data_IF_984779710567
#
_entry.id   IF_984779710567
#
_cell.length_a   1.000
_cell.length_b   1.000
_cell.length_c   1.000
_cell.angle_alpha   90.00
_cell.angle_beta   90.00
_cell.angle_gamma   90.00
#
_symmetry.space_group_name_H-M   'P 1'
#
loop_
_entity.id
_entity.type
_entity.pdbx_description
1 polymer ?
#
# COMPACT_ATOMS: atom_id res chain seq x y z
N UNK A 1 -16.27 -15.58 16.77
CA UNK A 1 -16.11 -16.65 17.32
C UNK A 1 -14.36 -16.14 16.53
N UNK A 2 -13.86 -16.35 17.62
CA UNK A 2 -12.41 -16.29 17.92
C UNK A 2 -11.40 -17.53 17.31
N UNK A 3 -11.17 -17.68 16.15
CA UNK A 3 -9.99 -18.44 15.71
C UNK A 3 -8.71 -19.06 16.58
N UNK A 4 -8.68 -19.98 16.99
CA UNK A 4 -7.63 -20.35 17.58
C UNK A 4 -6.53 -20.53 16.64
N UNK A 5 -5.22 -19.70 17.64
CA UNK A 5 -3.87 -19.30 17.01
C UNK A 5 -3.79 -21.27 16.36
N UNK A 6 -3.00 -21.88 15.15
CA UNK A 6 -1.93 -22.78 14.43
C UNK A 6 -0.93 -23.21 15.09
N UNK A 7 -0.84 -24.11 15.59
CA UNK A 7 0.31 -24.65 16.44
C UNK A 7 1.85 -24.67 16.48
N UNK A 8 1.97 -24.41 15.02
CA UNK A 8 3.50 -24.98 13.88
C UNK A 8 3.76 -23.55 13.15
N UNK A 9 5.06 -23.39 13.45
CA UNK A 9 5.24 -22.23 12.09
C UNK A 9 5.31 -22.69 11.21
N UNK A 10 4.97 -24.03 10.63
CA UNK A 10 4.36 -23.88 9.10
C UNK A 10 3.48 -24.12 8.49
N UNK A 11 2.32 -23.97 9.85
CA UNK A 11 1.12 -23.75 9.32
C UNK A 11 1.14 -22.09 9.32
N UNK A 12 2.04 -21.27 9.77
CA UNK A 12 1.85 -19.86 9.90
C UNK A 12 2.57 -19.20 8.76
N UNK A 13 3.51 -20.00 7.85
CA UNK A 13 3.91 -19.92 6.30
C UNK A 13 2.91 -20.17 5.56
N UNK A 14 2.11 -21.08 5.97
CA UNK A 14 0.98 -21.36 4.79
C UNK A 14 -0.30 -20.73 4.81
N UNK A 15 -0.93 -20.56 5.83
CA UNK A 15 -1.44 -19.60 6.19
C UNK A 15 -1.52 -18.02 5.83
N UNK A 16 -0.21 -17.47 5.82
CA UNK A 16 0.16 -16.08 5.48
C UNK A 16 0.45 -16.05 4.27
N UNK A 17 0.89 -17.05 3.42
CA UNK A 17 1.06 -17.62 2.02
C UNK A 17 -0.18 -17.36 1.14
N UNK A 18 -1.11 -18.02 2.10
CA UNK A 18 -2.85 -18.49 1.18
C UNK A 18 -3.29 -16.89 0.96
N UNK A 19 -3.05 -15.81 2.56
CA UNK A 19 -3.74 -14.49 2.44
C UNK A 19 -2.99 -13.53 1.16
N UNK A 20 -1.87 -13.90 1.45
CA UNK A 20 -1.23 -12.86 0.87
C UNK A 20 -1.24 -11.85 -0.40
N UNK A 21 -1.63 -12.49 -1.29
CA UNK A 21 -2.59 -11.76 -2.26
C UNK A 21 -3.41 -11.07 -2.40
N UNK A 22 -4.31 -11.42 -1.23
CA UNK A 22 -6.01 -10.56 -0.79
C UNK A 22 -4.72 -9.55 -0.08
N UNK A 23 -4.02 -9.54 1.04
CA UNK A 23 -4.02 -8.23 1.78
C UNK A 23 -2.99 -7.78 0.89
N UNK A 24 -1.81 -7.87 -0.21
CA UNK A 24 -1.70 -7.00 -0.87
C UNK A 24 -2.51 -5.79 -2.21
N UNK A 25 -3.88 -6.78 -2.50
CA UNK A 25 -4.81 -6.11 -3.31
C UNK A 25 -5.76 -5.00 -2.47
N UNK A 26 -5.52 -5.00 -1.13
CA UNK A 26 -5.83 -4.27 -0.47
C UNK A 26 -5.28 -3.25 0.04
N UNK A 27 -3.84 -3.38 0.06
CA UNK A 27 -3.20 -2.44 0.11
C UNK A 27 -2.90 -1.74 -0.53
N UNK A 28 -2.69 -2.33 -2.17
CA UNK A 28 -2.71 -1.25 -2.89
C UNK A 28 -3.69 -0.39 -3.54
N UNK A 29 -4.48 -1.58 -2.98
CA UNK A 29 -6.38 -0.58 -3.49
C UNK A 29 -5.85 0.96 -2.55
N UNK A 30 -5.93 0.58 -1.09
CA UNK A 30 -5.79 2.02 -0.11
C UNK A 30 -4.67 2.95 -0.06
N UNK A 31 -3.74 2.77 -1.04
CA UNK A 31 -2.44 3.42 -1.18
C UNK A 31 -2.67 4.25 -2.66
N UNK A 32 -3.20 3.50 -3.49
CA UNK A 32 -3.69 4.29 -4.52
C UNK A 32 -5.01 5.42 -4.28
N UNK A 33 -6.31 4.93 -3.56
CA UNK A 33 -6.65 5.58 -3.24
C UNK A 33 -6.18 7.06 -1.68
N UNK A 34 -5.42 6.80 -1.25
CA UNK A 34 -4.68 8.19 -0.11
C UNK A 34 -3.73 9.19 -1.23
N UNK A 35 -3.13 8.33 -2.08
CA UNK A 35 -2.44 9.20 -3.17
C UNK A 35 -3.06 9.62 -4.32
N UNK A 36 -4.82 9.33 -4.79
CA UNK A 36 -5.07 9.95 -5.53
C UNK A 36 -6.07 11.55 -4.59
N UNK A 37 -5.69 11.16 -3.58
CA UNK A 37 -6.84 12.47 -2.39
C UNK A 37 -5.65 13.36 -2.35
N UNK A 38 -4.73 12.92 -2.01
CA UNK A 38 -3.29 13.58 -1.99
C UNK A 38 -2.93 14.69 -3.06
N UNK A 39 -2.88 14.20 -4.16
CA UNK A 39 -3.14 15.09 -5.60
C UNK A 39 -4.04 15.95 -6.01
N UNK A 40 -5.36 15.48 -5.49
CA UNK A 40 -6.15 16.25 -5.32
C UNK A 40 -6.34 17.67 -4.48
N UNK A 41 -6.14 16.84 -3.79
CA UNK A 41 -5.64 18.10 -2.72
C UNK A 41 -4.28 19.43 -3.08
N UNK A 42 -3.53 18.67 -3.57
CA UNK A 42 -2.72 19.60 -4.08
C UNK A 42 -2.90 20.25 -5.30
N UNK A 43 -3.75 20.01 -6.24
CA UNK A 43 -4.35 20.59 -7.42
C UNK A 43 -5.64 21.47 -7.03
N UNK A 44 -6.57 21.27 -5.78
CA UNK A 44 -7.09 22.46 -5.35
C UNK A 44 -6.29 23.37 -4.08
N UNK A 45 -5.32 22.98 -4.10
CA UNK A 45 -4.68 24.17 -3.43
C UNK A 45 -3.68 25.38 -3.98
N UNK A 46 -3.70 25.07 -5.42
CA UNK A 46 -3.14 26.36 -6.11
C UNK A 46 -1.40 25.85 -6.00
N UNK A 47 -0.50 24.90 -5.55
CA UNK A 47 0.45 25.52 -5.04
C UNK A 47 1.47 25.37 -6.52
N UNK A 48 2.20 26.96 -6.55
CA UNK A 48 2.81 27.50 -7.89
C UNK A 48 4.35 26.64 -7.67
N UNK A 49 4.37 25.56 -9.07
CA UNK A 49 5.31 25.04 -9.46
C UNK A 49 4.76 24.46 -11.22
N UNK A 50 5.54 24.93 -12.08
CA UNK A 50 5.03 25.32 -13.37
C UNK A 50 4.08 24.61 -14.13
N UNK A 51 3.28 24.90 -15.37
CA UNK A 51 2.12 24.81 -15.68
C UNK A 51 3.03 23.20 -16.52
N UNK A 52 3.72 22.91 -16.74
CA UNK A 52 3.87 21.68 -17.31
C UNK A 52 3.89 20.25 -16.36
N UNK A 53 4.10 20.69 -15.26
CA UNK A 53 3.87 20.36 -13.81
C UNK A 53 2.25 19.72 -12.82
N UNK A 54 1.61 20.18 -13.51
CA UNK A 54 0.03 20.45 -13.52
C UNK A 54 -0.86 19.77 -14.33
N UNK A 55 -0.33 19.34 -15.20
CA UNK A 55 -1.02 17.85 -15.99
C UNK A 55 -0.58 16.63 -15.48
N UNK A 56 0.43 16.55 -15.00
CA UNK A 56 0.73 15.64 -14.63
C UNK A 56 -0.18 15.02 -13.29
N UNK A 57 -0.29 15.56 -12.11
CA UNK A 57 -1.35 15.22 -11.10
C UNK A 57 -2.63 14.79 -12.06
N UNK A 58 -3.20 15.29 -12.42
CA UNK A 58 -4.55 14.82 -13.20
C UNK A 58 -4.72 14.20 -14.41
N UNK A 59 -2.69 13.83 -14.94
CA UNK A 59 -3.35 12.52 -15.51
C UNK A 59 -2.62 11.14 -14.69
N UNK A 60 -2.16 11.18 -13.81
CA UNK A 60 -1.94 10.08 -12.74
C UNK A 60 -3.63 9.61 -12.24
N UNK A 61 -4.28 10.57 -11.70
CA UNK A 61 -5.30 10.25 -10.89
C UNK A 61 -6.02 9.62 -11.89
N UNK A 62 -5.79 10.09 -13.82
CA UNK A 62 -7.11 9.79 -14.23
C UNK A 62 -6.66 8.02 -15.08
N UNK A 63 -5.44 7.86 -15.06
CA UNK A 63 -4.76 6.75 -15.42
C UNK A 63 -4.71 5.70 -14.60
N UNK A 64 -4.47 5.97 -13.02
CA UNK A 64 -5.32 5.12 -11.94
C UNK A 64 -6.53 5.18 -12.08
N UNK A 65 -7.44 5.79 -12.00
CA UNK A 65 -8.64 5.32 -12.00
C UNK A 65 -9.23 4.24 -12.81
N UNK A 66 -8.43 4.48 -14.16
CA UNK A 66 -9.00 3.45 -15.28
C UNK A 66 -8.37 2.43 -15.12
N UNK A 67 -7.50 1.99 -14.07
CA UNK A 67 -6.90 0.52 -13.59
C UNK A 67 -7.44 -0.02 -12.58
N UNK A 68 -8.77 0.99 -11.84
CA UNK A 68 -8.50 0.49 -10.52
C UNK A 68 -10.75 0.23 -10.59
N UNK A 69 -11.32 -0.69 -9.94
CA UNK A 69 -10.55 -1.67 -9.14
C UNK A 69 -9.86 -2.58 -9.96
N UNK A 70 -9.84 -3.12 -11.05
CA UNK A 70 -9.44 -4.49 -11.78
C UNK A 70 -7.78 -4.69 -11.59
N UNK A 71 -7.47 -3.79 -11.30
CA UNK A 71 -5.54 -3.92 -11.40
C UNK A 71 -5.09 -2.77 -10.47
N UNK A 72 -5.44 -2.97 -9.19
CA UNK A 72 -4.87 -1.66 -7.88
C UNK A 72 -3.18 -1.92 -7.46
N UNK A 73 -2.33 -3.15 -8.03
CA UNK A 73 -1.21 -2.92 -8.15
C UNK A 73 -0.20 -2.23 -9.42
N UNK A 74 -1.18 -2.27 -10.36
CA UNK A 74 -0.56 -1.80 -11.72
C UNK A 74 -0.95 0.03 -11.38
N UNK A 75 -1.70 0.34 -10.55
CA UNK A 75 -2.09 1.87 -10.57
C UNK A 75 -1.50 2.24 -9.70
N UNK A 76 -1.22 1.13 -8.43
CA UNK A 76 -0.31 1.66 -7.49
C UNK A 76 1.44 1.83 -8.33
N UNK A 77 1.41 0.86 -9.04
CA UNK A 77 3.12 1.74 -9.93
C UNK A 77 3.17 2.95 -10.66
N UNK A 78 1.75 3.88 -10.58
CA UNK A 78 2.26 4.68 -11.02
C UNK A 78 2.45 6.08 -9.59
N UNK A 79 2.29 5.47 -8.92
CA UNK A 79 2.37 6.41 -7.81
C UNK A 79 3.90 6.37 -6.80
N UNK A 80 3.93 4.80 -7.04
CA UNK A 80 5.98 3.87 -6.25
C UNK A 80 6.81 4.99 -6.70
N UNK A 81 7.54 5.60 -5.60
CA UNK A 81 8.63 5.93 -6.03
C UNK A 81 9.67 5.71 -4.65
N UNK A 82 11.15 5.86 -4.86
CA UNK A 82 11.81 5.61 -3.51
C UNK A 82 11.33 5.86 -2.30
N UNK A 83 11.62 5.57 -1.20
CA UNK A 83 10.80 5.72 -0.40
C UNK A 83 9.66 5.61 0.38
N UNK A 84 8.76 4.69 -0.82
CA UNK A 84 7.28 4.21 -0.68
C UNK A 84 7.43 3.36 0.75
N UNK A 85 7.83 1.96 0.28
CA UNK A 85 8.39 1.26 1.21
C UNK A 85 7.97 1.23 2.38
N UNK A 86 8.31 1.88 3.33
CA UNK A 86 7.59 1.89 4.74
C UNK A 86 6.28 2.76 5.20
N UNK A 87 5.61 3.03 3.68
CA UNK A 87 4.18 3.37 3.86
C UNK A 87 3.51 1.71 3.17
N UNK A 88 3.96 1.13 2.39
CA UNK A 88 3.09 0.12 1.60
C UNK A 88 3.51 -0.90 3.13
N UNK A 89 4.42 -0.61 3.92
CA UNK A 89 4.80 -1.78 5.14
C UNK A 89 3.42 -1.74 6.06
N UNK A 90 3.32 -0.27 6.15
CA UNK A 90 2.16 0.14 7.37
C UNK A 90 0.90 -0.35 7.02
N UNK A 91 0.53 -0.26 5.63
CA UNK A 91 -0.63 -0.26 5.48
C UNK A 91 -0.42 -1.94 5.39
N UNK A 92 0.19 -2.89 4.91
CA UNK A 92 0.11 -4.07 5.37
C UNK A 92 0.28 -4.69 6.92
N UNK A 93 0.71 -4.20 7.65
CA UNK A 93 0.84 -4.42 8.98
C UNK A 93 -0.27 -3.74 9.35
N UNK A 94 -1.39 -3.06 9.38
CA UNK A 94 -2.55 -2.56 9.60
C UNK A 94 -3.74 -3.11 8.98
N UNK A 95 -3.66 -3.78 7.96
CA UNK A 95 -4.71 -4.63 7.16
C UNK A 95 -4.45 -6.34 7.76
N UNK A 96 -3.17 -6.94 8.05
CA UNK A 96 -3.06 -8.22 8.19
C UNK A 96 -3.79 -8.03 10.03
N UNK A 97 -3.11 -6.83 10.81
CA UNK A 97 -3.77 -6.62 12.42
C UNK A 97 -5.39 -7.31 12.22
N UNK A 98 -6.18 -5.69 11.39
CA UNK A 98 -8.10 -5.65 11.90
C UNK A 98 -8.18 -6.30 11.03
N UNK A 99 -7.95 -7.00 9.55
CA UNK A 99 -9.18 -8.15 9.46
C UNK A 99 -8.28 -9.67 9.55
N UNK A 100 -7.70 -9.53 10.06
CA UNK A 100 -6.83 -11.15 10.00
C UNK A 100 -6.60 -11.44 11.51
N UNK A 101 -6.00 -10.32 12.46
CA UNK A 101 -5.51 -10.84 13.61
C UNK A 101 -4.03 -11.14 13.78
N UNK A 102 -3.20 -10.87 12.87
CA UNK A 102 -1.77 -11.43 12.41
C UNK A 102 -1.01 -9.92 12.98
N UNK A 103 -0.42 -10.25 13.78
CA UNK A 103 0.93 -9.59 14.34
C UNK A 103 1.93 -9.77 13.59
N UNK A 104 2.17 -8.35 12.22
CA UNK A 104 3.53 -8.68 11.39
C UNK A 104 4.18 -7.56 11.67
N UNK A 105 5.87 -8.24 11.68
CA UNK A 105 6.60 -7.18 12.20
C UNK A 105 7.34 -6.42 10.87
N UNK A 106 7.38 -5.30 9.93
CA UNK A 106 8.12 -4.58 9.00
C UNK A 106 9.84 -4.96 9.02
N UNK A 107 10.48 -5.52 7.56
CA UNK A 107 11.71 -5.13 7.85
C UNK A 107 12.70 -4.74 8.31
N UNK A 108 12.17 -3.23 9.04
CA UNK A 108 12.59 -2.53 9.74
C UNK A 108 12.87 -2.47 11.10
N UNK A 109 11.83 -2.82 11.57
CA UNK A 109 11.41 -3.64 12.68
C UNK A 109 12.39 -5.11 13.30
N UNK A 110 12.56 -5.28 12.18
CA UNK A 110 13.13 -7.15 12.58
C UNK A 110 14.60 -6.87 12.22
N UNK A 111 15.14 -5.89 11.56
CA UNK A 111 16.37 -5.56 11.10
C UNK A 111 16.56 -4.22 11.27
N UNK A 112 16.79 -3.63 12.93
CA UNK A 112 17.29 -1.80 12.42
C UNK A 112 18.40 -1.91 12.04
N UNK A 113 19.37 -2.09 12.05
CA UNK A 113 20.84 -1.89 11.72
C UNK A 113 20.96 -1.27 9.87
N UNK A 114 19.34 -2.46 9.87
CA UNK A 114 19.94 -1.95 7.99
C UNK A 114 18.24 -0.84 7.71
N UNK A 115 18.84 0.33 6.79
CA UNK A 115 18.21 1.11 6.54
C UNK A 115 17.43 1.07 4.81
N UNK A 116 16.62 0.94 4.83
CA UNK A 116 16.02 0.60 3.88
C UNK A 116 15.19 1.77 2.87
N UNK A 117 15.38 2.08 1.66
CA UNK A 117 15.04 2.99 1.04
C UNK A 117 13.96 2.65 -0.12
#
# INVERSE_FOLDING_TARGET
MIKQLPKHEDEWAYEYQRIIPEVMKDVYTQFVNEQIEQLRSMVENNLPWEVSEQERPSFLINEAQKLMPDNPERAANLFIQLGSCPRLWALQKHILKEKYGITWYTPAELNPEIIYD
#
